data_IF_068083790319
#
_entry.id   IF_068083790319
#
_cell.length_a   1.000
_cell.length_b   1.000
_cell.length_c   1.000
_cell.angle_alpha   90.00
_cell.angle_beta   90.00
_cell.angle_gamma   90.00
#
_symmetry.space_group_name_H-M   'P 1'
#
loop_
_entity.id
_entity.type
_entity.pdbx_description
1 polymer ?
#
# COMPACT_ATOMS: atom_id res chain seq x y z
N UNK A 1 -3.63 5.30 -18.73
CA UNK A 1 -2.52 5.22 -18.91
C UNK A 1 -1.70 3.71 -19.11
N UNK A 2 -2.01 2.85 -18.49
CA UNK A 2 -0.98 1.77 -18.80
C UNK A 2 -2.31 0.59 -19.54
N UNK A 3 -2.96 1.27 -19.90
CA UNK A 3 -3.89 0.61 -20.93
C UNK A 3 -3.40 0.86 -22.51
N UNK A 4 -3.30 2.33 -22.81
CA UNK A 4 -2.86 2.98 -23.81
C UNK A 4 -1.09 2.44 -24.64
N UNK A 5 -0.40 2.20 -23.61
CA UNK A 5 1.18 1.75 -23.80
C UNK A 5 1.31 1.05 -22.93
N UNK A 6 0.35 -0.16 -23.14
CA UNK A 6 0.83 -1.55 -21.99
C UNK A 6 1.81 -1.50 -20.74
N UNK A 7 2.17 -0.38 -20.31
CA UNK A 7 3.40 0.25 -19.22
C UNK A 7 2.80 -0.29 -17.85
N UNK A 8 3.67 -1.27 -17.18
CA UNK A 8 2.89 -1.67 -15.81
C UNK A 8 2.44 -0.64 -14.98
N UNK A 9 1.83 -0.57 -14.37
CA UNK A 9 0.94 0.07 -13.11
C UNK A 9 0.77 -0.71 -12.06
N UNK A 10 1.18 -0.13 -10.67
CA UNK A 10 0.65 -0.72 -9.57
C UNK A 10 0.31 -0.19 -8.68
N UNK A 11 -0.72 -0.26 -7.54
CA UNK A 11 -1.51 0.33 -7.13
C UNK A 11 -1.17 -0.62 -5.42
N UNK A 12 -1.27 -0.11 -4.23
CA UNK A 12 -0.52 -0.44 -3.12
C UNK A 12 -1.92 0.34 -2.19
N UNK A 13 -2.67 -0.22 -1.02
CA UNK A 13 -3.46 0.08 -0.55
C UNK A 13 -3.02 -0.26 0.87
N UNK A 14 -2.89 0.52 1.57
CA UNK A 14 -2.00 0.90 2.90
C UNK A 14 -3.35 1.04 4.57
N UNK A 15 -3.07 -0.01 5.43
CA UNK A 15 -4.02 1.00 6.47
C UNK A 15 -3.06 0.45 7.91
N UNK A 16 -3.13 1.87 8.89
CA UNK A 16 -2.37 0.85 9.81
C UNK A 16 -3.13 0.09 10.50
N UNK A 17 -2.83 -1.14 11.09
CA UNK A 17 -3.21 -1.71 11.94
C UNK A 17 -3.36 -1.16 13.29
N UNK A 18 -4.94 -1.39 13.77
CA UNK A 18 -5.45 -0.97 15.21
C UNK A 18 -5.03 0.87 15.26
N UNK A 19 -5.71 1.56 14.25
CA UNK A 19 -5.11 2.83 14.56
C UNK A 19 -6.11 3.48 15.54
N UNK A 20 -7.40 2.95 15.53
CA UNK A 20 -8.50 3.47 16.85
C UNK A 20 -7.97 2.76 18.23
N UNK A 21 -6.80 2.18 18.17
CA UNK A 21 -6.81 1.83 19.85
C UNK A 21 -5.38 3.07 20.01
N UNK A 22 -4.55 3.11 19.02
CA UNK A 22 -3.78 4.53 19.06
C UNK A 22 -4.12 5.67 19.67
N UNK A 23 -4.95 5.94 18.90
CA UNK A 23 -6.17 7.08 19.30
C UNK A 23 -6.49 6.95 20.70
N UNK A 24 -7.29 6.17 20.99
CA UNK A 24 -8.44 5.80 22.11
C UNK A 24 -7.10 5.98 23.27
N UNK A 25 -5.83 4.86 23.18
CA UNK A 25 -4.59 5.12 24.47
C UNK A 25 -3.98 6.47 24.83
N UNK A 26 -3.77 7.40 23.61
CA UNK A 26 -3.17 8.46 23.45
C UNK A 26 -3.38 9.85 23.13
N UNK A 27 -4.51 10.15 22.62
CA UNK A 27 -5.43 10.32 21.67
C UNK A 27 -4.91 11.22 20.70
N UNK A 28 -5.93 11.63 19.41
CA UNK A 28 -5.89 12.22 18.57
C UNK A 28 -4.17 13.03 18.13
N UNK A 29 -4.00 14.46 18.93
CA UNK A 29 -3.01 14.73 18.36
C UNK A 29 -1.45 13.69 18.65
N UNK A 30 -1.60 12.68 18.83
CA UNK A 30 -0.45 11.60 18.95
C UNK A 30 -0.87 10.90 18.31
N UNK A 31 -1.97 10.53 17.41
CA UNK A 31 -2.22 9.81 16.37
C UNK A 31 -2.21 10.47 15.12
N UNK A 32 -2.10 12.20 15.52
CA UNK A 32 -1.76 12.74 13.72
C UNK A 32 -0.18 12.87 13.96
N UNK A 33 0.62 12.69 15.22
CA UNK A 33 2.41 12.88 14.80
C UNK A 33 2.43 11.33 13.96
N UNK A 34 1.84 10.52 14.67
CA UNK A 34 1.96 9.06 13.44
C UNK A 34 1.93 8.88 12.44
N UNK A 35 0.84 9.83 11.60
CA UNK A 35 0.16 9.65 10.52
C UNK A 35 1.16 10.47 9.78
N UNK A 36 1.59 11.81 10.13
CA UNK A 36 2.64 12.38 9.68
C UNK A 36 4.25 12.16 9.48
N UNK A 37 4.57 11.13 10.29
CA UNK A 37 5.89 10.40 10.61
C UNK A 37 5.92 9.02 9.64
N UNK A 38 4.67 8.53 9.49
CA UNK A 38 4.24 7.77 8.73
C UNK A 38 4.41 7.85 7.52
N UNK A 39 3.99 9.02 6.59
CA UNK A 39 3.84 9.88 5.18
C UNK A 39 5.72 9.57 4.98
N UNK A 40 6.38 10.22 6.02
CA UNK A 40 7.73 10.39 5.82
C UNK A 40 8.51 9.67 5.22
N UNK A 41 7.91 8.36 6.77
CA UNK A 41 8.64 7.30 6.37
C UNK A 41 8.31 6.37 5.04
N UNK A 42 7.26 6.49 4.43
CA UNK A 42 6.78 5.95 3.11
C UNK A 42 7.63 6.73 1.55
N UNK A 43 7.72 8.03 1.79
CA UNK A 43 8.41 8.88 1.05
C UNK A 43 9.97 8.10 1.32
N UNK A 44 10.41 8.14 2.19
CA UNK A 44 11.71 7.60 2.24
C UNK A 44 12.41 6.31 1.39
N UNK A 45 11.23 5.32 1.26
CA UNK A 45 11.07 4.36 0.28
C UNK A 45 10.45 4.16 -0.94
N UNK A 46 10.27 5.36 -1.82
CA UNK A 46 9.50 5.49 -2.55
C UNK A 46 10.39 6.70 -3.71
N UNK A 47 9.96 6.75 -5.06
CA UNK A 47 10.96 7.19 -6.07
C UNK A 47 9.94 8.36 -6.53
N UNK A 48 10.68 9.60 -7.40
CA UNK A 48 9.75 10.83 -7.30
C UNK A 48 8.64 10.74 -8.19
N UNK A 49 8.86 10.02 -9.01
CA UNK A 49 7.35 9.15 -9.74
C UNK A 49 6.26 8.37 -8.70
N UNK A 50 6.39 8.13 -7.81
CA UNK A 50 5.86 6.86 -7.02
C UNK A 50 4.55 8.11 -6.36
N UNK A 51 3.50 8.07 -6.10
CA UNK A 51 2.34 8.88 -5.34
C UNK A 51 2.07 8.72 -4.20
N UNK A 52 1.53 9.17 -2.71
CA UNK A 52 0.87 8.55 -2.21
C UNK A 52 -0.33 9.76 -1.54
N UNK A 53 -1.38 9.16 -1.40
CA UNK A 53 -2.69 9.68 -1.68
C UNK A 53 -3.28 9.13 0.01
N UNK A 54 -3.79 10.26 1.16
CA UNK A 54 -4.57 9.89 2.13
C UNK A 54 -5.48 9.60 1.59
N UNK A 55 -6.34 8.69 1.58
CA UNK A 55 -7.84 8.02 0.83
C UNK A 55 -8.68 7.55 2.07
N UNK A 56 -8.17 7.36 3.54
CA UNK A 56 -9.48 7.72 4.85
C UNK A 56 -8.35 8.24 6.04
N UNK A 57 -9.09 7.90 7.34
CA UNK A 57 -8.70 8.31 7.91
C UNK A 57 -7.05 7.73 8.43
N UNK A 58 -7.13 6.60 8.38
CA UNK A 58 -5.89 5.78 8.52
C UNK A 58 -5.40 4.90 7.35
N UNK A 59 -5.80 5.13 5.89
CA UNK A 59 -5.87 4.31 5.06
C UNK A 59 -4.84 5.27 3.83
N UNK A 60 -4.23 4.66 3.08
CA UNK A 60 -3.27 5.26 1.96
C UNK A 60 -3.49 4.65 1.05
N UNK A 61 -3.57 4.99 -0.53
CA UNK A 61 -3.11 4.88 -2.01
C UNK A 61 -1.54 5.06 -2.08
N UNK A 62 -0.93 3.89 -2.35
CA UNK A 62 0.75 4.09 -3.19
C UNK A 62 0.55 3.97 -4.63
N UNK A 63 0.61 4.72 -5.34
CA UNK A 63 0.69 4.67 -7.07
C UNK A 63 1.78 4.18 -7.71
N UNK A 64 1.97 3.23 -8.22
CA UNK A 64 3.70 3.06 -8.63
C UNK A 64 3.57 3.04 -9.88
N UNK A 65 3.88 3.68 -10.89
CA UNK A 65 3.59 3.51 -12.44
C UNK A 65 5.49 3.29 -12.53
N UNK A 66 5.35 2.47 -14.03
CA UNK A 66 6.15 2.13 -14.47
C UNK A 66 7.20 0.46 -13.65
N UNK A 67 6.02 0.31 -13.26
CA UNK A 67 6.69 -0.95 -11.86
C UNK A 67 6.35 -1.97 -12.04
N UNK A 68 6.92 -3.33 -12.64
CA UNK A 68 6.67 -4.61 -12.79
C UNK A 68 6.30 -5.18 -11.48
N UNK A 69 5.51 -6.26 -11.43
CA UNK A 69 5.57 -6.92 -10.03
C UNK A 69 6.25 -7.30 -9.17
N UNK A 70 7.19 -8.12 -9.88
CA UNK A 70 7.92 -8.08 -8.65
C UNK A 70 8.79 -7.02 -8.40
N UNK A 71 9.07 -5.86 -8.74
CA UNK A 71 9.25 -5.07 -8.17
C UNK A 71 8.40 -4.61 -6.99
N UNK A 72 7.37 -4.64 -7.33
CA UNK A 72 5.98 -3.84 -6.39
C UNK A 72 6.05 -4.84 -5.40
N UNK A 73 6.46 -6.01 -5.65
CA UNK A 73 6.46 -7.10 -4.39
C UNK A 73 7.64 -6.16 -3.35
N UNK A 74 9.01 -6.94 -3.60
CA UNK A 74 9.59 -6.44 -3.14
C UNK A 74 9.83 -4.60 -2.43
N UNK A 75 8.99 -4.10 -2.94
CA UNK A 75 9.31 -2.26 -2.81
C UNK A 75 8.41 -2.56 -1.48
N UNK A 76 7.22 -3.47 -1.42
CA UNK A 76 6.13 -3.31 -1.02
C UNK A 76 6.59 -3.83 0.59
N UNK A 77 6.99 -4.89 0.58
CA UNK A 77 7.41 -6.00 1.79
C UNK A 77 8.45 -5.39 2.37
N UNK A 78 9.31 -4.33 1.58
CA UNK A 78 10.45 -3.52 2.56
C UNK A 78 9.79 -2.46 3.14
N UNK A 79 9.07 -1.92 2.64
CA UNK A 79 8.33 -0.51 3.16
C UNK A 79 7.51 -1.57 4.48
N UNK A 80 6.79 -2.07 4.21
CA UNK A 80 6.04 -2.86 5.70
C UNK A 80 6.82 -3.33 6.42
N UNK A 81 8.30 -3.83 6.12
CA UNK A 81 9.34 -4.15 7.44
C UNK A 81 9.87 -2.69 7.99
N UNK A 82 9.78 -1.56 7.12
CA UNK A 82 10.46 0.17 7.71
C UNK A 82 9.44 0.37 8.59
N UNK A 83 8.04 0.31 8.42
CA UNK A 83 7.51 0.81 9.04
C UNK A 83 7.21 -0.45 10.58
N UNK A 84 7.02 -1.37 10.46
CA UNK A 84 6.98 -2.10 11.69
C UNK A 84 8.69 -2.11 12.55
N UNK A 85 9.64 -2.21 11.99
CA UNK A 85 10.73 -2.18 12.86
C UNK A 85 11.69 -1.55 13.06
N UNK A 86 10.73 -0.10 12.95
CA UNK A 86 11.27 1.13 13.83
C UNK A 86 10.07 1.85 14.81
N UNK A 87 10.05 2.50 16.24
CA UNK A 87 9.48 2.90 16.62
C UNK A 87 8.93 4.52 16.19
N UNK A 88 7.72 4.89 16.37
CA UNK A 88 7.50 6.25 16.27
C UNK A 88 8.00 6.87 17.38
N UNK A 89 8.46 8.17 17.39
CA UNK A 89 8.54 9.08 18.49
C UNK A 89 7.76 9.74 18.56
N UNK A 90 6.46 10.23 19.47
CA UNK A 90 5.32 10.92 19.77
C UNK A 90 5.75 11.13 21.27
N UNK A 91 4.40 12.33 21.75
CA UNK A 91 4.71 12.78 23.19
C UNK A 91 4.36 11.37 24.20
N UNK A 92 4.02 10.70 23.69
CA UNK A 92 3.42 9.37 24.85
C UNK A 92 4.77 8.34 24.62
N UNK A 93 5.73 8.97 24.67
CA UNK A 93 6.96 7.90 24.39
C UNK A 93 6.91 7.24 22.38
N UNK A 94 7.85 6.17 22.20
CA UNK A 94 7.90 5.28 21.36
C UNK A 94 6.81 4.40 21.13
N UNK A 95 6.36 4.52 19.87
CA UNK A 95 5.04 3.74 19.45
C UNK A 95 5.45 2.51 18.30
N UNK A 96 5.11 1.20 18.64
CA UNK A 96 5.67 0.65 17.73
C UNK A 96 4.18 0.34 16.91
N UNK A 97 3.82 0.24 15.76
CA UNK A 97 2.58 -0.08 15.01
C UNK A 97 3.12 -1.04 13.64
N UNK A 98 2.39 -1.42 13.31
CA UNK A 98 2.31 -2.24 11.60
C UNK A 98 1.16 -2.09 10.95
N UNK A 99 1.85 -1.86 9.62
CA UNK A 99 -0.04 -1.99 8.64
C UNK A 99 -0.20 -3.40 7.69
N UNK A 100 -1.37 -3.27 7.26
CA UNK A 100 -1.52 -3.77 6.28
C UNK A 100 -1.79 -3.78 4.72
N UNK A 101 -1.47 -4.51 3.66
CA UNK A 101 -1.40 -3.56 2.71
C UNK A 101 -1.64 -4.82 1.66
N UNK A 102 -2.62 -4.36 0.53
CA UNK A 102 -2.95 -4.97 -0.04
C UNK A 102 -2.61 -4.23 -2.00
N UNK A 103 -1.62 -5.20 -2.92
CA UNK A 103 -1.55 -4.61 -3.74
C UNK A 103 -1.83 -5.22 -5.29
N UNK A 104 -2.16 -4.65 -6.02
CA UNK A 104 -2.52 -4.96 -7.55
C UNK A 104 -2.11 -4.59 -8.53
N UNK A 105 -1.70 -4.84 -9.93
CA UNK A 105 -0.95 -4.49 -11.09
C UNK A 105 -2.14 -4.64 -12.24
N UNK A 106 -1.93 -3.53 -12.92
CA UNK A 106 -2.40 -3.75 -14.19
C UNK A 106 -1.00 -3.62 -15.19
N UNK A 107 -1.03 -5.11 -16.06
CA UNK A 107 0.03 -5.23 -17.20
C UNK A 107 -0.69 -5.15 -18.59
N UNK A 108 -1.01 -4.04 -19.29
CA UNK A 108 -1.55 -4.12 -20.44
C UNK A 108 -2.58 -3.65 -20.56
N UNK A 109 -3.44 -4.37 -21.59
CA UNK A 109 -4.64 -3.21 -21.90
C UNK A 109 -6.07 -3.92 -21.31
N UNK A 110 -6.89 -3.26 -20.88
CA UNK A 110 -8.05 -3.66 -20.39
C UNK A 110 -8.32 -3.60 -19.11
N UNK A 111 -7.67 -3.14 -18.36
CA UNK A 111 -7.53 -3.09 -16.68
C UNK A 111 -8.10 -1.53 -16.54
N UNK A 112 -9.18 -1.12 -16.12
CA UNK A 112 -9.94 -0.21 -15.39
C UNK A 112 -9.24 0.42 -14.04
N UNK A 113 -8.86 1.68 -13.84
CA UNK A 113 -8.48 2.02 -12.39
C UNK A 113 -9.88 1.52 -11.53
N UNK A 114 -10.89 1.84 -11.57
CA UNK A 114 -11.77 1.04 -10.81
C UNK A 114 -11.59 -0.69 -10.81
N UNK A 115 -11.13 -1.83 -11.83
CA UNK A 115 -11.09 -2.83 -11.22
C UNK A 115 -9.45 -2.60 -10.72
N UNK A 116 -8.44 -1.87 -11.09
CA UNK A 116 -7.16 -1.87 -10.31
C UNK A 116 -7.60 -1.84 -8.82
N UNK A 117 -8.08 -1.04 -8.43
CA UNK A 117 -8.53 -0.10 -7.07
C UNK A 117 -9.34 -1.32 -6.26
N UNK A 118 -10.30 -1.91 -6.90
CA UNK A 118 -10.84 -2.94 -6.77
C UNK A 118 -10.38 -4.44 -6.14
N UNK A 119 -9.49 -4.69 -6.75
CA UNK A 119 -8.48 -5.18 -6.86
C UNK A 119 -7.50 -5.20 -5.49
N UNK A 120 -6.53 -4.27 -5.40
CA UNK A 120 -6.05 -4.08 -4.25
C UNK A 120 -6.84 -3.91 -2.96
N UNK A 121 -7.96 -3.49 -2.93
CA UNK A 121 -8.70 -3.65 -1.82
C UNK A 121 -9.13 -4.76 -1.57
N UNK A 122 -9.91 -5.85 -2.25
CA UNK A 122 -9.56 -7.33 -2.03
C UNK A 122 -8.23 -7.85 -1.44
N UNK A 123 -7.15 -7.42 -1.91
CA UNK A 123 -5.92 -8.22 -1.47
C UNK A 123 -5.95 -7.48 0.28
N UNK A 124 -6.19 -5.99 0.61
CA UNK A 124 -6.04 -5.75 1.67
C UNK A 124 -6.89 -6.15 2.64
N UNK A 125 -8.30 -6.49 2.48
CA UNK A 125 -9.19 -7.34 3.02
C UNK A 125 -8.70 -8.71 3.58
N UNK A 126 -8.18 -8.97 2.52
CA UNK A 126 -6.99 -10.49 2.44
C UNK A 126 -6.07 -10.17 3.83
N UNK A 127 -5.37 -9.61 3.81
CA UNK A 127 -4.07 -8.97 4.43
C UNK A 127 -4.88 -8.98 5.65
N UNK A 128 -5.87 -8.21 6.04
CA UNK A 128 -6.53 -7.85 7.69
C UNK A 128 -7.20 -9.39 8.47
N UNK A 129 -8.00 -9.80 7.25
CA UNK A 129 -8.30 -11.59 7.51
C UNK A 129 -7.24 -12.35 7.63
N UNK A 130 -5.87 -12.48 7.52
CA UNK A 130 -4.95 -13.26 7.62
C UNK A 130 -4.07 -12.90 9.12
N UNK A 131 -4.68 -12.07 9.33
CA UNK A 131 -3.88 -11.77 10.74
C UNK A 131 -3.36 -9.92 10.73
N UNK A 132 -3.63 -9.72 9.64
CA UNK A 132 -2.92 -7.97 9.76
C UNK A 132 -1.35 -8.30 9.74
N UNK A 133 -0.46 -7.13 9.46
CA UNK A 133 1.06 -7.31 9.67
C UNK A 133 1.31 -7.87 8.38
N UNK A 134 0.93 -7.87 7.27
CA UNK A 134 1.61 -8.37 5.98
C UNK A 134 1.21 -7.57 4.63
N UNK A 135 1.36 -8.34 3.39
CA UNK A 135 1.59 -7.82 2.28
C UNK A 135 1.00 -9.24 1.48
N UNK A 136 -0.39 -8.43 0.68
CA UNK A 136 -1.14 -9.93 0.26
C UNK A 136 -1.44 -8.63 -1.49
N UNK A 137 -0.97 -9.59 -2.36
CA UNK A 137 -0.78 -9.25 -3.98
C UNK A 137 -1.12 -10.05 -5.03
N UNK A 138 -2.27 -9.41 -5.43
CA UNK A 138 -2.94 -10.16 -6.54
C UNK A 138 -2.18 -9.18 -7.93
N UNK A 139 -0.86 -10.54 -8.77
CA UNK A 139 -0.75 -9.76 -9.88
C UNK A 139 -1.44 -10.36 -10.93
N UNK A 140 -1.63 -9.99 -12.35
CA UNK A 140 -1.86 -10.14 -13.73
C UNK A 140 -0.98 -10.86 -13.98
N UNK A 141 -0.65 -12.12 -14.85
CA UNK A 141 -0.24 -13.30 -15.19
C UNK A 141 0.53 -12.57 -16.65
N UNK A 142 1.24 -12.33 -16.66
CA UNK A 142 1.62 -11.57 -18.32
C UNK A 142 1.32 -12.64 -19.75
N UNK A 143 0.73 -13.58 -18.88
CA UNK A 143 0.14 -15.13 -19.78
C UNK A 143 -1.02 -14.72 -19.89
N UNK A 144 -1.82 -14.59 -19.04
CA UNK A 144 -3.36 -14.48 -19.20
C UNK A 144 -4.39 -13.03 -19.54
N UNK A 145 -2.65 -12.18 -19.81
CA UNK A 145 -3.24 -11.04 -20.79
C UNK A 145 -3.08 -11.30 -22.29
N UNK A 146 -2.32 -12.47 -22.36
CA UNK A 146 -2.46 -12.57 -23.70
C UNK A 146 -3.43 -13.42 -23.83
N UNK A 147 -3.87 -14.61 -23.20
CA UNK A 147 -4.77 -15.37 -23.56
C UNK A 147 -6.12 -14.81 -23.81
N UNK A 148 -6.23 -13.31 -22.95
CA UNK A 148 -7.77 -12.57 -23.19
C UNK A 148 -7.63 -11.95 -24.58
N UNK A 149 -6.66 -10.97 -24.91
CA UNK A 149 -6.29 -10.73 -26.47
C UNK A 149 -6.26 -11.76 -27.80
N UNK A 150 -6.61 -12.56 -27.54
CA UNK A 150 -6.73 -13.25 -28.81
C UNK A 150 -8.08 -14.26 -27.79
#
# INVERSE_FOLDING_TARGET
RADRYARPLSLALLDIDHFKKINDAHGHPVGDTVLAALVERMKSCLREQDTIGRIGGEEFAILLPETPGERTAALVRRLRARISGRPFRTAAGPLTLTVSVGVANAAGRGCSASDLLQRADDELYRAKADGRDCVRIAFEDDQQVWRRAG
#
